data_IF_505624215956
#
_entry.id   IF_505624215956
#
_cell.length_a   1.000
_cell.length_b   1.000
_cell.length_c   1.000
_cell.angle_alpha   90.00
_cell.angle_beta   90.00
_cell.angle_gamma   90.00
#
_symmetry.space_group_name_H-M   'P 1'
#
loop_
_entity.id
_entity.type
_entity.pdbx_description
1 polymer ?
#
# COMPACT_ATOMS: atom_id res chain seq x y z
N UNK A 1 13.59 3.82 -12.04
CA UNK A 1 12.17 3.23 -12.17
C UNK A 1 11.79 3.18 -10.97
N UNK A 2 10.68 3.44 -10.48
CA UNK A 2 9.90 3.17 -9.36
C UNK A 2 9.55 1.95 -9.31
N UNK A 3 9.51 0.65 -8.67
CA UNK A 3 8.86 -0.71 -8.86
C UNK A 3 7.92 -0.95 -7.56
N UNK A 4 7.52 0.51 -6.98
CA UNK A 4 6.47 0.22 -5.87
C UNK A 4 5.35 -0.73 -5.98
N UNK A 5 4.44 -1.83 -6.04
CA UNK A 5 3.12 -2.17 -5.80
C UNK A 5 2.38 -2.08 -4.95
N UNK A 6 1.30 -1.59 -5.09
CA UNK A 6 0.17 -1.73 -3.69
C UNK A 6 -0.96 -2.29 -4.01
N UNK A 7 -0.88 -3.28 -3.26
CA UNK A 7 -2.36 -4.07 -3.30
C UNK A 7 -3.43 -3.41 -2.29
N UNK A 8 -4.53 -2.80 -2.91
CA UNK A 8 -5.30 -2.53 -2.05
C UNK A 8 -7.40 -3.47 -2.54
N UNK A 9 -7.79 -3.32 -1.87
CA UNK A 9 -9.22 -3.89 -1.52
C UNK A 9 -9.79 -3.20 -2.40
N UNK A 10 -10.32 -3.97 -3.16
CA UNK A 10 -12.03 -2.92 -3.90
C UNK A 10 -13.61 -2.72 -3.02
N UNK A 11 -12.66 -2.94 -2.10
CA UNK A 11 -13.74 -2.26 -1.01
C UNK A 11 -13.56 -1.58 -0.10
N UNK A 12 -14.70 -0.33 -0.07
CA UNK A 12 -13.70 0.45 1.06
C UNK A 12 -13.86 -0.18 2.54
N UNK A 13 -14.68 -0.68 2.79
CA UNK A 13 -14.38 -1.95 4.41
C UNK A 13 -14.20 -2.90 4.01
N UNK A 14 -13.60 -3.93 4.57
CA UNK A 14 -13.16 -5.45 4.79
C UNK A 14 -12.72 -5.90 5.90
N UNK A 15 -14.03 -7.02 6.34
CA UNK A 15 -14.28 -7.45 7.43
C UNK A 15 -13.27 -8.38 7.74
N UNK A 16 -12.85 -7.62 9.31
CA UNK A 16 -11.97 -8.68 9.80
C UNK A 16 -10.57 -8.37 9.17
N UNK A 17 -10.28 -7.10 8.35
CA UNK A 17 -9.13 -6.75 7.73
C UNK A 17 -7.66 -6.90 8.38
N UNK A 18 -7.80 -6.73 9.56
CA UNK A 18 -6.32 -6.82 10.46
C UNK A 18 -6.03 -8.47 10.73
N UNK A 19 -7.24 -9.67 10.36
CA UNK A 19 -7.08 -10.67 10.58
C UNK A 19 -6.43 -11.66 9.17
N UNK A 20 -6.98 -10.80 8.77
CA UNK A 20 -6.81 -11.37 7.23
C UNK A 20 -5.33 -10.98 6.45
N UNK A 21 -5.36 -9.83 6.84
CA UNK A 21 -3.86 -9.32 6.74
C UNK A 21 -3.01 -10.06 6.87
N UNK A 22 -2.73 -10.24 8.59
CA UNK A 22 -1.81 -11.29 9.46
C UNK A 22 -2.13 -12.76 8.44
N UNK A 23 -2.88 -13.11 7.99
CA UNK A 23 -2.95 -14.93 7.66
C UNK A 23 -1.78 -14.70 6.24
N UNK A 24 -2.87 -13.48 5.42
CA UNK A 24 -1.60 -13.72 3.93
C UNK A 24 0.33 -12.90 4.26
N UNK A 25 0.47 -12.38 5.47
CA UNK A 25 1.77 -12.18 6.37
C UNK A 25 2.54 -13.45 6.32
N UNK A 26 2.13 -14.17 7.52
CA UNK A 26 2.36 -15.55 8.12
C UNK A 26 2.85 -16.51 6.29
N UNK A 27 1.38 -16.20 5.51
CA UNK A 27 1.58 -17.28 4.54
C UNK A 27 2.84 -16.33 3.72
N UNK A 28 3.11 -15.41 3.22
CA UNK A 28 4.44 -14.97 2.71
C UNK A 28 5.42 -15.52 3.24
N UNK A 29 5.68 -15.19 4.82
CA UNK A 29 6.50 -15.45 5.63
C UNK A 29 7.11 -17.26 5.10
N UNK A 30 5.99 -17.86 5.45
CA UNK A 30 6.55 -19.21 5.29
C UNK A 30 6.64 -19.58 4.26
N UNK A 31 6.40 -19.06 2.90
CA UNK A 31 6.64 -19.45 1.62
C UNK A 31 8.60 -18.68 1.14
N UNK A 32 8.82 -17.46 2.40
CA UNK A 32 10.01 -17.48 2.50
C UNK A 32 10.06 -16.04 1.47
N UNK A 33 8.83 -15.31 1.16
CA UNK A 33 8.91 -13.92 0.21
C UNK A 33 9.24 -13.14 0.89
N UNK A 34 9.09 -12.73 2.12
CA UNK A 34 9.12 -11.63 3.34
C UNK A 34 9.84 -12.10 3.92
N UNK A 35 10.68 -11.65 4.92
CA UNK A 35 11.10 -11.39 6.44
C UNK A 35 10.39 -12.18 7.54
N UNK A 36 10.28 -12.52 8.53
CA UNK A 36 8.96 -12.57 9.61
C UNK A 36 9.41 -10.82 10.52
N UNK A 37 11.08 -11.08 10.78
CA UNK A 37 10.97 -9.79 11.63
C UNK A 37 10.83 -8.29 10.45
N UNK A 38 10.12 -7.53 11.29
CA UNK A 38 10.14 -5.92 10.72
C UNK A 38 11.56 -5.49 11.04
N UNK A 39 11.84 -5.15 9.78
CA UNK A 39 13.50 -3.75 9.73
C UNK A 39 12.60 -2.74 9.23
N UNK A 40 13.66 -1.56 9.42
CA UNK A 40 13.40 0.00 9.18
C UNK A 40 13.88 -0.36 7.02
N UNK A 41 13.08 -1.21 6.39
CA UNK A 41 13.44 -1.25 4.99
C UNK A 41 12.20 -0.54 4.31
N UNK A 42 11.22 -0.17 4.67
CA UNK A 42 9.92 0.57 4.85
C UNK A 42 10.34 2.29 4.15
N UNK A 43 9.11 2.68 3.24
CA UNK A 43 9.20 3.65 2.97
C UNK A 43 8.79 4.60 3.47
N UNK A 44 7.12 4.45 4.15
CA UNK A 44 6.57 5.14 4.52
C UNK A 44 6.77 5.55 6.27
N UNK A 45 5.98 6.54 6.50
CA UNK A 45 6.06 6.93 8.14
C UNK A 45 7.33 6.42 8.92
N UNK A 46 6.95 5.60 9.48
CA UNK A 46 7.67 4.78 10.75
C UNK A 46 9.13 3.97 10.17
N UNK A 47 8.86 3.97 8.75
CA UNK A 47 10.09 3.10 7.49
C UNK A 47 10.13 1.94 8.32
N UNK A 48 9.00 0.79 8.93
CA UNK A 48 8.54 -0.59 9.34
C UNK A 48 8.83 -0.91 8.33
N UNK A 49 9.17 -1.89 7.87
CA UNK A 49 8.79 -3.43 6.70
C UNK A 49 9.24 -4.68 7.23
N UNK A 50 8.85 -5.33 6.40
CA UNK A 50 9.43 -6.78 6.40
C UNK A 50 9.96 -7.03 4.89
N UNK A 51 11.45 -7.28 5.20
CA UNK A 51 12.61 -7.15 4.01
C UNK A 51 12.15 -8.64 3.17
N UNK A 52 12.36 -8.32 1.83
CA UNK A 52 12.24 -9.40 0.73
C UNK A 52 13.18 -10.65 1.33
N UNK A 53 12.69 -11.75 1.26
CA UNK A 53 13.09 -12.95 1.60
C UNK A 53 13.93 -13.97 0.56
N UNK A 54 14.19 -15.10 0.13
CA UNK A 54 15.38 -15.29 -0.61
C UNK A 54 14.08 -16.23 -1.87
N UNK A 55 13.29 -16.56 -0.92
CA UNK A 55 11.82 -17.34 -1.50
C UNK A 55 11.06 -16.16 -2.70
N UNK A 56 11.15 -15.01 -2.56
CA UNK A 56 10.94 -13.83 -3.04
C UNK A 56 11.33 -13.91 -4.91
N UNK A 57 12.40 -14.59 -5.14
CA UNK A 57 12.89 -15.28 -6.32
C UNK A 57 12.20 -16.29 -7.26
N UNK A 58 11.36 -16.83 -6.78
CA UNK A 58 10.51 -18.13 -7.17
C UNK A 58 9.04 -17.42 -7.63
N UNK A 59 9.06 -16.20 -7.38
CA UNK A 59 7.78 -16.26 -7.48
C UNK A 59 7.19 -14.44 -8.28
N UNK A 60 8.64 -13.85 -8.09
CA UNK A 60 8.64 -12.60 -9.53
C UNK A 60 8.65 -12.71 -10.36
N UNK A 61 8.04 -12.15 -11.31
CA UNK A 61 7.97 -12.09 -12.76
C UNK A 61 9.78 -11.70 -13.48
N UNK A 62 9.96 -10.99 -12.57
CA UNK A 62 11.82 -10.64 -12.64
C UNK A 62 12.53 -10.82 -11.83
N UNK A 63 13.48 -12.12 -11.53
CA UNK A 63 13.87 -12.45 -10.16
C UNK A 63 14.89 -11.22 -10.09
N UNK A 64 15.71 -11.17 -10.79
CA UNK A 64 16.73 -10.02 -11.18
C UNK A 64 16.50 -8.95 -10.79
N UNK A 65 15.72 -8.36 -10.93
CA UNK A 65 15.20 -6.94 -10.68
C UNK A 65 14.52 -6.96 -9.15
N UNK A 66 14.88 -8.06 -8.51
CA UNK A 66 14.15 -7.52 -6.71
C UNK A 66 15.46 -6.95 -5.85
N UNK A 67 15.09 -5.76 -5.53
CA UNK A 67 16.02 -4.92 -4.73
C UNK A 67 16.20 -5.26 -3.25
N UNK A 68 17.24 -6.77 -3.35
CA UNK A 68 17.97 -7.45 -2.48
C UNK A 68 18.96 -6.48 -2.04
N UNK A 69 19.13 -5.98 -0.34
CA UNK A 69 20.09 -5.46 0.03
C UNK A 69 19.83 -4.05 0.05
N UNK A 70 18.63 -3.58 -1.15
CA UNK A 70 18.48 -1.84 -0.70
C UNK A 70 17.98 -1.11 0.50
N UNK A 71 18.23 0.11 0.69
CA UNK A 71 17.80 0.55 1.89
C UNK A 71 15.89 0.46 1.84
N UNK A 72 15.29 0.42 0.63
CA UNK A 72 13.74 0.50 1.07
C UNK A 72 13.66 -1.05 -0.22
N UNK A 73 13.26 -2.01 0.56
CA UNK A 73 12.93 -3.40 0.08
C UNK A 73 11.72 -4.08 0.70
N UNK A 74 11.43 -3.47 1.49
CA UNK A 74 10.24 -4.27 2.46
C UNK A 74 9.09 -4.01 1.87
N UNK A 75 7.88 -4.85 2.36
CA UNK A 75 6.91 -5.45 2.55
C UNK A 75 5.90 -4.31 3.25
N UNK A 76 5.21 -3.13 3.36
CA UNK A 76 4.62 -2.38 4.46
C UNK A 76 2.66 -3.39 3.87
N UNK A 77 2.46 -3.13 5.53
CA UNK A 77 1.23 -3.47 6.03
C UNK A 77 0.45 -2.61 6.32
N UNK A 78 -0.47 -1.69 5.63
CA UNK A 78 -1.45 -0.44 6.04
C UNK A 78 -2.83 -0.90 6.52
N UNK A 79 -3.40 -0.97 7.51
CA UNK A 79 -4.49 -1.39 8.20
C UNK A 79 -5.67 -0.31 8.53
N UNK A 80 -4.83 0.86 8.27
CA UNK A 80 -5.50 2.45 8.55
C UNK A 80 -5.86 2.72 7.14
N UNK A 81 -7.17 3.24 6.48
CA UNK A 81 -7.27 4.63 5.83
C UNK A 81 -5.97 5.39 5.29
N UNK A 82 -5.63 5.50 4.46
CA UNK A 82 -4.18 6.43 3.87
C UNK A 82 -4.06 6.58 2.85
N UNK A 83 -3.93 7.95 2.55
CA UNK A 83 -3.35 8.10 1.09
C UNK A 83 -2.29 7.96 0.72
N UNK A 84 -2.04 7.49 -0.34
CA UNK A 84 -0.60 7.75 -1.05
C UNK A 84 -0.22 8.83 -2.35
N UNK A 85 1.15 8.80 -2.22
CA UNK A 85 1.19 10.05 -2.67
C UNK A 85 1.83 9.54 -4.04
N UNK A 86 1.32 9.24 -5.56
CA UNK A 86 2.07 9.05 -6.69
C UNK A 86 3.47 9.44 -7.00
N UNK A 87 4.05 8.58 -7.73
CA UNK A 87 5.77 9.16 -7.69
C UNK A 87 5.88 8.90 -9.12
N UNK A 88 5.01 9.30 -10.06
CA UNK A 88 5.25 9.53 -11.22
C UNK A 88 3.95 9.79 -11.71
N UNK A 89 3.95 11.35 -12.65
CA UNK A 89 2.75 11.84 -13.36
C UNK A 89 2.02 12.17 -12.41
N UNK A 90 2.44 12.36 -10.81
CA UNK A 90 1.08 13.93 -10.21
C UNK A 90 1.47 14.91 -10.32
N UNK A 91 0.11 15.26 -10.74
CA UNK A 91 -0.26 16.87 -10.66
C UNK A 91 -0.24 17.25 -9.10
N UNK A 92 0.31 16.93 -8.28
CA UNK A 92 0.07 17.75 -6.84
C UNK A 92 -1.09 17.93 -6.49
N UNK A 93 -1.96 17.20 -7.00
CA UNK A 93 -3.57 17.59 -6.52
C UNK A 93 -3.92 15.83 -6.24
N UNK A 94 -5.41 16.39 -5.02
CA UNK A 94 -5.81 15.03 -5.02
C UNK A 94 -6.53 14.11 -5.79
N UNK A 95 -6.51 13.11 -5.75
CA UNK A 95 -6.89 12.30 -6.63
C UNK A 95 -8.22 11.60 -6.96
N UNK A 96 -9.56 11.66 -6.93
CA UNK A 96 -10.58 10.64 -6.66
C UNK A 96 -10.54 9.20 -7.12
N UNK A 97 -10.40 8.57 -6.61
CA UNK A 97 -11.00 6.89 -6.93
C UNK A 97 -12.05 6.63 -7.86
N UNK A 98 -13.12 7.53 -7.89
CA UNK A 98 -14.53 7.11 -8.86
C UNK A 98 -14.30 7.91 -10.35
N UNK A 99 -13.76 8.92 -10.36
CA UNK A 99 -13.55 9.39 -11.49
C UNK A 99 -12.35 9.44 -12.23
N UNK A 100 -11.40 9.11 -11.64
CA UNK A 100 -9.65 8.35 -11.90
C UNK A 100 -8.81 9.57 -12.15
N UNK A 101 -9.35 10.83 -11.43
CA UNK A 101 -8.73 12.50 -12.16
C UNK A 101 -7.75 12.74 -10.71
N UNK A 102 -7.13 13.78 -11.14
CA UNK A 102 -7.00 14.65 -9.95
C UNK A 102 -8.11 15.70 -9.89
N UNK A 103 -8.57 16.26 -8.86
CA UNK A 103 -9.75 16.94 -8.50
C UNK A 103 -9.45 18.58 -7.35
N UNK A 104 -8.39 17.98 -7.01
CA UNK A 104 -7.64 18.98 -5.67
C UNK A 104 -8.59 19.19 -5.07
N UNK A 105 -8.60 20.37 -4.18
CA UNK A 105 -9.47 20.78 -2.66
C UNK A 105 -10.65 20.62 -2.93
N UNK A 106 -11.42 20.30 -3.90
CA UNK A 106 -13.26 20.12 -3.82
C UNK A 106 -13.19 18.49 -3.22
N UNK A 107 -11.93 17.59 -3.36
CA UNK A 107 -12.19 16.29 -2.90
C UNK A 107 -11.94 16.01 -1.40
N UNK A 108 -11.46 17.91 -0.90
CA UNK A 108 -11.21 17.34 0.57
C UNK A 108 -12.29 17.29 1.37
N UNK A 109 -13.92 17.81 1.40
CA UNK A 109 -15.01 17.54 2.30
C UNK A 109 -15.33 16.16 2.15
N UNK A 110 -15.11 15.32 1.35
CA UNK A 110 -15.57 14.00 1.53
C UNK A 110 -14.39 13.22 1.63
N UNK A 111 -13.02 13.97 1.78
CA UNK A 111 -11.55 12.69 2.81
C UNK A 111 -12.12 13.41 4.38
N UNK A 112 -12.50 14.25 4.62
CA UNK A 112 -13.13 14.52 5.92
C UNK A 112 -13.63 13.83 6.81
N UNK A 113 -15.06 13.24 6.09
CA UNK A 113 -15.51 11.91 6.63
C UNK A 113 -14.89 10.61 6.38
N UNK A 114 -14.10 10.53 4.94
CA UNK A 114 -13.74 9.00 4.94
C UNK A 114 -12.94 8.89 5.48
N UNK A 115 -11.74 9.51 5.87
CA UNK A 115 -10.49 9.08 6.42
C UNK A 115 -10.69 8.48 7.91
N UNK A 116 -11.90 9.59 8.62
CA UNK A 116 -11.84 8.75 10.25
C UNK A 116 -13.10 7.96 10.21
N UNK A 117 -13.55 7.45 8.82
CA UNK A 117 -14.61 6.10 9.12
C UNK A 117 -15.60 6.47 9.40
N UNK A 118 -16.21 7.84 9.13
CA UNK A 118 -17.62 8.96 9.63
C UNK A 118 -18.56 7.58 8.24
N UNK A 119 -18.00 7.78 7.04
CA UNK A 119 -18.55 7.26 5.81
C UNK A 119 -17.42 5.96 5.34
N UNK A 120 -18.24 5.25 4.36
CA UNK A 120 -17.26 4.17 3.68
C UNK A 120 -17.71 4.59 2.14
N UNK A 121 -18.46 5.52 1.75
CA UNK A 121 -18.92 6.00 0.35
C UNK A 121 -17.93 7.53 0.38
N UNK A 122 -17.36 7.32 -0.43
CA UNK A 122 -16.80 8.73 -1.60
C UNK A 122 -17.58 9.51 -2.57
N UNK A 123 -17.69 10.38 -2.48
CA UNK A 123 -18.82 11.05 -3.42
C UNK A 123 -17.72 12.09 -4.52
N UNK A 124 -17.23 11.79 -5.73
CA UNK A 124 -16.35 12.39 -6.50
C UNK A 124 -17.82 14.14 -6.81
N UNK A 125 -17.16 15.00 -6.61
CA UNK A 125 -17.61 16.43 -6.92
C UNK A 125 -17.66 17.12 -8.09
N UNK A 126 -17.23 16.36 -9.03
CA UNK A 126 -17.61 16.81 -10.49
C UNK A 126 -18.54 15.52 -11.09
#
# INVERSE_FOLDING_TARGET
MNTQSIIVPKLSTVPAHEARSRAILRWLVREKVVEEQLTTCGRTGNRMGHALAAGARKVALHPDKLPFGEPVNGLEVMLKRCIYTPTEGFLEEAGCPECRREVGEPLFESLEEWMPAVSDNFTCPL
#
